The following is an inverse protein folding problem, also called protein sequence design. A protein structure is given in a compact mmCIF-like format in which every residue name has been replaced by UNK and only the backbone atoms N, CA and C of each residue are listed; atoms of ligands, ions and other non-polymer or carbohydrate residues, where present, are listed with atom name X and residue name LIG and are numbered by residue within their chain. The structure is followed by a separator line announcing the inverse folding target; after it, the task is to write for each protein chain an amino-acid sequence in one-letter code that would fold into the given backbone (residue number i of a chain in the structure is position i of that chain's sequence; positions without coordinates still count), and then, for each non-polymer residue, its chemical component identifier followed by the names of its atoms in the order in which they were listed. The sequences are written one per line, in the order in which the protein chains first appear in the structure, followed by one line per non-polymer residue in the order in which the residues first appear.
data_IF_047035445355
#
_entry.id   IF_047035445355
#
_cell.length_a   1.000
_cell.length_b   1.000
_cell.length_c   1.000
_cell.angle_alpha   90.00
_cell.angle_beta   90.00
_cell.angle_gamma   90.00
#
_symmetry.space_group_name_H-M   'P 1'
#
loop_
_entity.id
_entity.type
_entity.pdbx_description
1 polymer ?
#
# COMPACT_ATOMS: atom_id res chain seq x y z
N UNK A 1 9.46 -29.29 -2.63
CA UNK A 1 8.52 -30.37 -3.64
C UNK A 1 7.59 -29.31 -4.58
N UNK A 2 7.64 -28.95 -5.42
CA UNK A 2 6.02 -28.34 -6.41
C UNK A 2 5.18 -29.68 -6.29
N UNK A 3 4.33 -29.40 -6.06
CA UNK A 3 3.46 -31.05 -6.57
C UNK A 3 2.53 -30.88 -7.63
N UNK A 4 3.01 -30.11 -8.53
CA UNK A 4 2.04 -29.91 -9.63
C UNK A 4 0.65 -29.28 -9.49
N UNK A 5 0.08 -29.17 -8.33
CA UNK A 5 -1.41 -28.85 -8.18
C UNK A 5 -1.33 -27.40 -8.85
N UNK A 6 -2.23 -26.62 -9.53
CA UNK A 6 -2.86 -25.30 -10.06
C UNK A 6 -2.91 -24.55 -8.94
N UNK A 7 -1.93 -23.93 -8.65
CA UNK A 7 -1.69 -22.19 -8.02
C UNK A 7 -2.67 -21.48 -8.09
N UNK A 8 -3.75 -20.88 -7.53
CA UNK A 8 -4.44 -19.26 -8.17
C UNK A 8 -3.68 -18.66 -7.96
N UNK A 9 -3.56 -17.90 -8.91
CA UNK A 9 -2.19 -17.36 -9.72
C UNK A 9 -2.80 -15.81 -10.29
N UNK A 10 -1.97 -14.38 -10.29
CA UNK A 10 -2.57 -13.31 -11.02
C UNK A 10 -1.28 -13.16 -11.65
N UNK A 11 -1.57 -12.74 -12.76
CA UNK A 11 -0.17 -12.51 -13.42
C UNK A 11 -0.67 -10.68 -14.25
N UNK A 12 0.63 -10.27 -13.13
CA UNK A 12 0.37 -8.45 -13.49
C UNK A 12 0.92 -8.13 -14.32
N UNK A 13 0.64 -7.62 -15.93
CA UNK A 13 1.37 -7.90 -16.77
C UNK A 13 1.74 -5.86 -16.59
N UNK A 14 3.13 -5.70 -16.86
CA UNK A 14 3.47 -4.41 -16.37
C UNK A 14 2.90 -3.30 -17.36
N UNK A 15 3.15 -1.93 -17.37
CA UNK A 15 2.08 -1.12 -18.04
C UNK A 15 3.12 -0.53 -19.17
N UNK A 16 2.87 -0.27 -20.09
CA UNK A 16 3.45 0.18 -21.60
C UNK A 16 4.67 1.25 -21.21
N UNK A 17 4.47 2.10 -20.13
CA UNK A 17 5.41 2.86 -19.75
C UNK A 17 6.61 2.37 -18.40
N UNK A 18 6.24 1.10 -17.87
CA UNK A 18 7.17 0.71 -17.09
C UNK A 18 8.45 0.44 -18.15
N UNK A 19 9.25 0.34 -17.03
CA UNK A 19 11.06 0.36 -17.82
C UNK A 19 11.00 -1.38 -17.38
N UNK A 20 12.32 -1.80 -17.78
CA UNK A 20 12.79 -3.16 -17.35
C UNK A 20 12.71 -2.63 -16.08
N UNK A 21 13.86 -1.28 -16.12
CA UNK A 21 14.50 -1.18 -14.55
C UNK A 21 13.19 -1.34 -13.44
N UNK A 22 12.10 -0.78 -13.77
CA UNK A 22 10.90 -1.00 -12.77
C UNK A 22 10.45 -2.22 -12.48
N UNK A 23 10.63 -3.11 -13.28
CA UNK A 23 10.16 -4.57 -13.40
C UNK A 23 11.20 -5.04 -12.32
N UNK A 24 12.67 -5.14 -13.06
CA UNK A 24 13.46 -5.68 -11.77
C UNK A 24 13.14 -5.20 -10.84
N UNK A 25 13.18 -3.83 -10.26
CA UNK A 25 13.23 -2.93 -8.82
C UNK A 25 11.86 -3.80 -8.30
N UNK A 26 10.52 -4.13 -9.16
CA UNK A 26 9.51 -4.94 -8.38
C UNK A 26 9.64 -6.29 -7.54
N UNK A 27 10.43 -7.11 -9.12
CA UNK A 27 10.80 -7.94 -9.10
C UNK A 27 12.06 -8.41 -7.78
N UNK A 28 13.20 -7.58 -7.17
CA UNK A 28 14.14 -7.72 -6.24
C UNK A 28 13.29 -7.73 -5.08
N UNK A 29 12.11 -6.47 -4.86
CA UNK A 29 11.60 -5.99 -3.66
C UNK A 29 10.52 -7.19 -3.24
N UNK A 30 9.94 -7.73 -4.00
CA UNK A 30 8.98 -8.93 -3.64
C UNK A 30 10.14 -10.36 -3.38
N UNK A 31 10.92 -10.61 -3.95
CA UNK A 31 12.13 -11.55 -3.89
C UNK A 31 12.59 -11.44 -2.09
N UNK A 32 12.80 -9.79 -1.96
CA UNK A 32 13.58 -9.80 -0.34
C UNK A 32 12.24 -10.02 0.32
N UNK A 33 11.49 -9.62 0.53
CA UNK A 33 9.82 -9.64 1.57
C UNK A 33 9.15 -11.47 1.50
N UNK A 34 10.15 -11.65 0.09
CA UNK A 34 9.22 -13.34 0.35
C UNK A 34 9.24 -13.93 1.82
N UNK A 35 7.94 -14.55 1.86
CA UNK A 35 7.80 -14.97 3.43
C UNK A 35 7.16 -14.10 4.68
N UNK A 36 6.99 -12.62 3.89
CA UNK A 36 6.08 -11.78 4.24
C UNK A 36 4.38 -12.12 4.52
N UNK A 37 3.45 -12.47 5.82
CA UNK A 37 2.22 -12.97 5.55
C UNK A 37 1.30 -11.64 4.78
N UNK A 38 1.90 -10.41 5.05
CA UNK A 38 0.58 -9.40 4.54
C UNK A 38 1.45 -8.87 3.10
N UNK A 39 2.21 -9.31 2.31
CA UNK A 39 2.56 -9.08 1.20
C UNK A 39 2.61 -10.15 0.43
N UNK A 40 1.95 -10.31 -0.92
CA UNK A 40 1.90 -11.37 -1.79
C UNK A 40 3.46 -11.61 -2.01
N UNK A 41 3.06 -13.11 -2.29
CA UNK A 41 4.33 -13.92 -2.87
C UNK A 41 4.58 -14.32 -4.14
N UNK A 42 5.37 -13.35 -4.79
CA UNK A 42 6.01 -14.20 -6.30
C UNK A 42 6.25 -15.35 -6.67
N UNK A 43 5.58 -16.09 -7.49
CA UNK A 43 5.89 -17.23 -7.67
C UNK A 43 7.09 -17.11 -9.19
N UNK A 44 7.22 -15.97 -9.90
CA UNK A 44 8.38 -15.90 -11.07
C UNK A 44 8.21 -14.57 -11.64
N UNK A 45 8.81 -14.25 -12.75
CA UNK A 45 8.55 -13.07 -13.48
C UNK A 45 9.19 -13.53 -14.81
N UNK A 46 8.78 -12.61 -15.97
CA UNK A 46 9.27 -12.65 -17.35
C UNK A 46 8.18 -11.79 -18.17
N UNK A 47 8.09 -12.22 -19.32
CA UNK A 47 7.75 -11.42 -20.21
C UNK A 47 6.47 -12.18 -20.89
N UNK A 48 5.42 -11.02 -21.32
CA UNK A 48 4.02 -11.49 -21.81
C UNK A 48 3.66 -10.77 -22.96
N UNK A 49 3.75 -10.85 -24.28
CA UNK A 49 3.23 -9.82 -25.36
C UNK A 49 4.30 -8.72 -25.46
N UNK A 50 5.31 -8.92 -25.19
CA UNK A 50 6.69 -7.50 -25.37
C UNK A 50 6.63 -7.05 -24.26
N UNK A 51 5.84 -7.32 -22.80
CA UNK A 51 6.07 -6.56 -22.27
C UNK A 51 6.33 -7.15 -20.28
N UNK A 52 7.22 -6.76 -19.64
CA UNK A 52 7.85 -7.35 -18.63
C UNK A 52 6.12 -7.70 -17.48
N UNK A 53 6.14 -8.93 -17.10
CA UNK A 53 5.49 -9.35 -16.17
C UNK A 53 6.00 -10.68 -15.13
N UNK A 54 4.46 -10.14 -13.93
CA UNK A 54 4.98 -10.82 -12.54
C UNK A 54 3.91 -11.58 -11.98
N UNK A 55 4.31 -12.82 -12.06
CA UNK A 55 3.40 -14.14 -11.86
C UNK A 55 2.92 -14.24 -10.03
N UNK A 56 2.02 -14.09 -9.29
CA UNK A 56 2.01 -14.09 -7.78
C UNK A 56 1.16 -14.71 -7.39
N UNK A 57 1.13 -14.99 -6.23
CA UNK A 57 -0.36 -15.51 -5.62
C UNK A 57 -1.51 -14.49 -6.04
N UNK A 58 -2.92 -15.30 -5.68
CA UNK A 58 -4.20 -14.52 -5.75
C UNK A 58 -4.55 -13.79 -4.56
N UNK A 59 -4.39 -12.84 -4.30
CA UNK A 59 -4.43 -12.33 -2.46
C UNK A 59 -5.97 -12.13 -2.89
N UNK A 60 -6.66 -12.61 -1.71
CA UNK A 60 -8.14 -12.82 -0.88
C UNK A 60 -8.75 -11.69 -1.13
N UNK A 61 -9.92 -11.61 -1.10
CA UNK A 61 -10.72 -10.61 -0.38
C UNK A 61 -10.70 -9.38 -1.91
N UNK A 62 -11.15 -8.25 -1.56
CA UNK A 62 -11.58 -6.97 -2.04
C UNK A 62 -10.55 -6.08 -1.89
N UNK A 63 -10.36 -5.34 -2.88
CA UNK A 63 -9.10 -3.82 -2.24
C UNK A 63 -9.67 -2.67 -1.45
N UNK A 64 -9.15 -2.87 -0.84
CA UNK A 64 -9.86 -1.71 0.91
C UNK A 64 -10.15 -0.81 0.17
N UNK A 65 -9.72 -0.20 -1.05
CA UNK A 65 -10.30 1.14 -1.31
C UNK A 65 -11.83 1.06 -1.62
N UNK A 66 -12.17 0.05 -2.00
CA UNK A 66 -13.89 -0.27 -2.82
C UNK A 66 -14.28 -0.40 -1.07
N UNK A 67 -14.07 -1.21 -0.13
CA UNK A 67 -14.75 -1.45 1.03
C UNK A 67 -14.70 0.27 1.36
N UNK A 68 -13.47 0.86 1.78
CA UNK A 68 -13.68 2.21 2.42
C UNK A 68 -15.36 3.24 1.46
N UNK A 69 -14.95 3.42 -0.01
CA UNK A 69 -15.59 3.62 -0.93
C UNK A 69 -17.12 3.83 -0.79
N UNK A 70 -17.71 1.74 -1.11
CA UNK A 70 -18.59 1.15 -0.80
C UNK A 70 -19.73 1.68 0.40
N UNK A 71 -18.38 1.32 1.91
CA UNK A 71 -18.83 2.21 3.31
C UNK A 71 -19.62 3.88 2.77
N UNK A 72 -18.14 3.99 2.14
CA UNK A 72 -18.93 5.82 1.84
C UNK A 72 -20.43 5.59 1.70
N UNK A 73 -20.79 5.28 0.40
CA UNK A 73 -21.55 5.31 -0.58
C UNK A 73 -23.07 4.89 0.34
N UNK A 74 -22.88 3.64 0.82
CA UNK A 74 -24.48 2.55 1.89
C UNK A 74 -24.82 3.65 2.72
N UNK A 75 -23.79 5.28 3.17
CA UNK A 75 -23.96 5.69 5.15
C UNK A 75 -25.13 6.89 4.68
N UNK A 76 -26.08 7.43 4.43
CA UNK A 76 -26.31 8.76 5.08
C UNK A 76 -26.08 9.41 6.32
N UNK A 77 -25.86 10.49 6.77
CA UNK A 77 -25.60 11.10 7.53
C UNK A 77 -25.56 10.40 9.24
N UNK A 78 -25.79 9.25 9.19
CA UNK A 78 -25.78 8.67 10.57
C UNK A 78 -24.77 7.25 10.95
N UNK A 79 -23.90 7.69 10.90
CA UNK A 79 -23.11 6.96 11.92
C UNK A 79 -22.75 5.42 11.74
N UNK A 80 -21.13 4.99 11.47
CA UNK A 80 -20.74 4.34 12.29
C UNK A 80 -18.91 4.00 11.45
N UNK A 81 -17.96 4.04 12.20
CA UNK A 81 -16.82 3.23 11.52
C UNK A 81 -16.68 2.34 10.49
N UNK A 82 -16.00 2.02 9.55
CA UNK A 82 -15.94 1.62 8.24
C UNK A 82 -15.80 0.14 8.43
N UNK A 83 -15.01 0.15 9.47
CA UNK A 83 -14.14 -1.31 9.72
C UNK A 83 -14.67 -1.36 11.47
N UNK A 84 -15.11 -2.08 12.45
CA UNK A 84 -15.12 -2.36 13.69
C UNK A 84 -13.67 -2.22 14.55
N UNK A 85 -14.01 -1.46 15.95
CA UNK A 85 -12.40 -1.10 16.29
C UNK A 85 -11.66 -2.34 16.48
N UNK A 86 -11.59 -3.62 16.54
CA UNK A 86 -11.23 -4.67 16.61
C UNK A 86 -10.20 -5.24 15.38
N UNK A 87 -11.16 -4.78 14.06
CA UNK A 87 -10.33 -4.66 13.20
C UNK A 87 -9.65 -3.78 12.21
N UNK A 88 -9.75 -2.78 12.87
CA UNK A 88 -9.04 -1.65 12.62
C UNK A 88 -7.71 -1.80 13.36
N UNK A 89 -7.57 -2.40 14.63
CA UNK A 89 -6.42 -2.64 15.51
C UNK A 89 -5.71 -4.01 14.83
N UNK A 90 -6.47 -4.84 13.90
CA UNK A 90 -5.60 -5.99 13.52
C UNK A 90 -5.16 -5.15 11.94
N UNK A 91 -6.21 -4.69 11.35
CA UNK A 91 -5.38 -4.19 10.02
C UNK A 91 -4.40 -3.19 10.31
N UNK A 92 -3.95 -2.22 11.49
CA UNK A 92 -3.14 -1.29 11.87
C UNK A 92 -1.87 -2.40 12.69
N UNK A 93 -2.01 -3.72 13.00
CA UNK A 93 -1.27 -4.43 12.93
C UNK A 93 -0.35 -5.12 12.01
N UNK A 94 -1.01 -5.76 11.25
CA UNK A 94 -0.40 -6.28 9.90
C UNK A 94 -0.10 -5.46 9.10
N UNK A 95 -0.31 -3.98 8.37
CA UNK A 95 0.07 -3.07 8.21
C UNK A 95 1.88 -2.59 8.52
N UNK A 96 1.17 -2.62 9.65
CA UNK A 96 3.40 -2.49 10.77
C UNK A 96 3.86 -3.65 10.74
N UNK A 97 3.49 -4.83 10.76
CA UNK A 97 4.28 -5.88 10.36
C UNK A 97 4.96 -6.12 8.87
N UNK A 98 4.01 -5.73 7.81
CA UNK A 98 4.74 -5.62 6.69
C UNK A 98 5.42 -4.56 6.38
N UNK A 99 5.43 -3.32 6.86
CA UNK A 99 6.26 -2.35 6.83
C UNK A 99 7.74 -2.16 7.77
N UNK A 100 7.66 -3.11 8.77
CA UNK A 100 8.74 -3.58 9.62
C UNK A 100 9.18 -5.04 8.43
N UNK A 101 8.68 -5.76 7.96
CA UNK A 101 9.13 -7.04 6.98
C UNK A 101 10.13 -5.68 5.86
N UNK A 102 9.94 -4.93 5.46
CA UNK A 102 10.40 -4.39 4.52
C UNK A 102 11.40 -3.15 4.84
N UNK A 103 11.31 -2.49 5.68
CA UNK A 103 12.01 -1.42 6.66
C UNK A 103 13.77 -2.31 7.01
N UNK A 104 13.31 -3.58 7.68
CA UNK A 104 14.13 -4.66 8.05
C UNK A 104 15.61 -4.98 6.66
N UNK A 105 15.22 -5.15 5.36
CA UNK A 105 15.80 -4.78 4.32
C UNK A 105 15.85 -3.57 3.76
N UNK A 106 15.92 -2.43 4.24
CA UNK A 106 16.17 -1.08 3.88
C UNK A 106 15.50 -1.04 2.89
N UNK A 107 14.12 -1.37 2.70
CA UNK A 107 13.12 -1.05 1.61
C UNK A 107 11.88 -0.18 2.35
N UNK A 108 11.40 0.82 1.38
CA UNK A 108 10.35 1.67 1.80
C UNK A 108 9.37 1.63 0.87
N UNK A 109 7.68 0.80 1.05
CA UNK A 109 6.55 0.83 0.02
C UNK A 109 6.77 1.77 -0.52
N UNK A 110 6.80 3.46 -0.07
CA UNK A 110 7.09 4.33 -0.68
C UNK A 110 4.87 4.95 -1.55
N UNK A 111 4.53 3.81 -1.52
CA UNK A 111 3.14 4.62 -2.03
C UNK A 111 2.04 3.22 -0.97
N UNK A 112 1.87 3.63 0.43
CA UNK A 112 0.99 2.35 1.03
C UNK A 112 0.08 3.29 0.70
N UNK A 113 -1.52 2.69 0.24
CA UNK A 113 -2.80 3.46 -0.10
C UNK A 113 -3.66 2.52 0.40
N UNK A 114 -5.04 2.48 0.15
CA UNK A 114 -6.11 1.09 0.17
C UNK A 114 -6.13 0.64 -0.92
N UNK A 115 -6.02 1.37 -1.98
CA UNK A 115 -5.69 0.06 -3.53
C UNK A 115 -5.09 -0.58 -3.76
N UNK A 116 -3.78 -0.71 -2.80
CA UNK A 116 -2.83 -1.53 -2.98
C UNK A 116 -3.10 -2.55 -1.41
N UNK A 117 -3.59 -2.74 -1.12
CA UNK A 117 -4.37 -3.02 -0.24
C UNK A 117 -5.29 -4.85 -0.33
N UNK A 118 -5.56 -5.88 0.10
CA UNK A 118 -6.75 -6.75 -0.53
C UNK A 118 -6.92 -6.73 0.89
N UNK A 119 -7.85 -6.63 1.62
CA UNK A 119 -8.88 -7.32 2.42
C UNK A 119 -10.00 -8.53 2.37
N UNK A 120 -9.55 -9.53 3.18
CA UNK A 120 -9.97 -10.78 3.12
C UNK A 120 -11.06 -10.45 4.18
N UNK A 121 -12.92 -9.97 4.05
CA UNK A 121 -13.82 -9.99 4.80
C UNK A 121 -13.74 -10.74 5.99
N UNK A 122 -13.50 -12.30 5.15
CA UNK A 122 -13.93 -13.45 5.87
C UNK A 122 -13.08 -13.77 7.37
N UNK A 123 -11.71 -13.29 6.58
CA UNK A 123 -10.83 -13.18 8.08
C UNK A 123 -10.42 -11.87 8.91
N UNK A 124 -10.61 -11.19 8.27
CA UNK A 124 -9.89 -9.70 8.66
C UNK A 124 -8.26 -9.36 8.25
N UNK A 125 -7.81 -10.78 7.47
CA UNK A 125 -6.62 -10.55 6.73
C UNK A 125 -6.07 -9.60 6.00
N UNK A 126 -5.03 -8.94 5.41
CA UNK A 126 -4.44 -7.97 4.31
C UNK A 126 -3.43 -8.58 3.59
N UNK A 127 -3.66 -8.47 2.43
CA UNK A 127 -2.71 -8.75 1.67
C UNK A 127 -1.78 -7.08 0.85
N UNK A 128 -0.84 -6.69 0.99
CA UNK A 128 -0.20 -5.81 -0.06
C UNK A 128 -0.02 -6.08 -1.83
N UNK A 129 -0.13 -5.84 -2.51
CA UNK A 129 -0.31 -6.47 -3.88
C UNK A 129 0.64 -5.21 -4.51
N UNK A 130 1.24 -4.03 -4.26
CA UNK A 130 1.63 -3.71 -5.25
C UNK A 130 3.02 -2.43 -4.90
N UNK A 131 4.24 -3.51 -5.52
CA UNK A 131 5.81 -2.87 -4.66
C UNK A 131 5.90 -2.02 -6.08
N UNK A 132 5.52 -1.71 -6.77
CA UNK A 132 5.73 -0.87 -8.19
C UNK A 132 6.63 0.24 -7.91
N UNK A 133 6.54 0.78 -6.85
CA UNK A 133 6.87 2.34 -5.97
C UNK A 133 8.06 2.26 -4.94
N UNK A 134 8.18 1.07 -4.28
CA UNK A 134 9.45 0.71 -3.93
C UNK A 134 10.64 0.94 -3.83
N UNK A 135 11.18 1.93 -2.97
CA UNK A 135 12.46 2.26 -2.85
C UNK A 135 13.35 1.79 -1.76
N UNK A 136 14.81 1.87 -2.66
CA UNK A 136 16.16 0.94 -1.39
C UNK A 136 16.52 2.26 -0.72
N UNK A 137 16.52 2.48 0.40
CA UNK A 137 17.42 3.74 1.03
C UNK A 137 18.67 3.08 1.19
N UNK A 138 19.69 4.12 0.63
CA UNK A 138 20.62 3.89 0.53
C UNK A 138 21.41 5.17 1.36
N UNK A 139 23.22 5.18 1.73
CA UNK A 139 23.34 6.14 1.89
C UNK A 139 23.55 7.43 1.17
N UNK A 140 23.29 7.42 -0.24
CA UNK A 140 22.83 8.74 -1.11
C UNK A 140 21.36 8.84 -1.20
N UNK A 141 20.25 8.26 -0.14
CA UNK A 141 18.86 8.50 0.06
C UNK A 141 18.19 7.48 -0.67
N UNK A 142 17.42 7.66 -1.27
CA UNK A 142 16.14 6.88 -2.41
C UNK A 142 16.38 6.66 -3.27
N UNK A 143 16.22 5.59 -3.55
CA UNK A 143 16.63 4.94 -5.37
C UNK A 143 16.00 5.77 -6.02
N UNK A 144 14.73 6.40 -5.76
CA UNK A 144 13.41 6.90 -6.45
C UNK A 144 12.23 7.35 -5.26
N UNK A 145 11.64 8.45 -6.28
CA UNK A 145 10.42 8.92 -5.24
C UNK A 145 9.06 8.43 -6.43
N UNK A 146 7.84 8.54 -5.36
CA UNK A 146 6.81 8.54 -5.75
C UNK A 146 5.64 8.47 -4.57
N UNK A 147 4.49 8.43 -4.94
CA UNK A 147 3.71 7.86 -4.20
C UNK A 147 2.02 9.20 -4.47
N UNK A 148 1.13 8.26 -3.75
CA UNK A 148 -0.43 8.96 -3.90
C UNK A 148 -0.83 10.06 -2.72
N UNK A 149 -1.17 11.15 -3.59
CA UNK A 149 -1.15 12.35 -2.46
C UNK A 149 -2.53 12.28 -1.70
N UNK A 150 -2.07 12.57 -0.33
CA UNK A 150 -3.75 11.86 0.81
C UNK A 150 -3.30 11.14 1.46
N UNK A 151 -2.07 10.19 0.89
CA UNK A 151 -1.02 9.12 1.89
C UNK A 151 0.17 9.53 1.57
N UNK A 152 0.55 10.12 1.41
CA UNK A 152 1.98 10.30 1.14
C UNK A 152 2.30 11.26 2.51
N UNK A 153 3.75 10.54 3.00
CA UNK A 153 3.94 11.39 4.21
C UNK A 153 4.75 13.37 4.15
N UNK A 154 5.15 14.39 4.50
CA UNK A 154 5.26 15.62 4.41
C UNK A 154 6.95 15.48 3.73
N UNK A 155 7.78 14.87 4.32
CA UNK A 155 9.20 15.03 4.00
C UNK A 155 9.01 14.03 2.67
N UNK A 156 8.32 12.69 1.96
CA UNK A 156 8.27 12.18 0.64
C UNK A 156 7.59 12.96 -0.24
N UNK A 157 6.51 13.95 0.12
CA UNK A 157 6.21 15.05 -0.49
C UNK A 157 6.99 16.30 -1.21
N UNK A 158 7.72 17.01 0.08
CA UNK A 158 8.49 17.76 -0.01
C UNK A 158 9.81 17.42 -1.23
N UNK A 159 10.16 15.81 -0.80
CA UNK A 159 11.29 15.81 -2.05
C UNK A 159 10.80 15.14 -3.54
N UNK A 160 9.22 14.62 -3.43
CA UNK A 160 8.87 14.37 -4.99
C UNK A 160 8.86 15.81 -5.26
N UNK A 161 8.58 17.12 -5.21
CA UNK A 161 8.30 18.02 -5.74
C UNK A 161 9.42 19.02 -5.38
N UNK A 162 10.79 18.66 -5.17
CA UNK A 162 11.56 19.22 -5.02
C UNK A 162 11.84 21.05 -4.06
N UNK A 163 10.65 20.75 -2.44
CA UNK A 163 10.67 21.44 -1.92
C UNK A 163 11.65 20.73 -0.56
N UNK A 164 12.21 22.64 0.31
CA UNK A 164 12.96 22.13 1.20
C UNK A 164 12.35 21.09 2.49
N UNK A 165 12.87 20.27 2.72
CA UNK A 165 12.50 19.60 4.08
C UNK A 165 13.58 19.48 4.72
N UNK A 166 13.84 18.92 6.07
CA UNK A 166 14.61 18.79 7.01
C UNK A 166 14.56 17.40 7.08
N UNK A 167 13.58 16.82 7.14
CA UNK A 167 13.81 15.41 7.50
C UNK A 167 13.82 14.44 5.66
N UNK A 168 14.73 13.19 5.82
CA UNK A 168 14.57 12.04 5.00
C UNK A 168 13.65 11.02 4.67
N UNK A 169 13.11 10.75 3.94
CA UNK A 169 12.14 9.36 4.00
C UNK A 169 12.86 8.54 4.33
N UNK A 170 12.34 7.96 5.26
CA UNK A 170 12.76 6.64 5.93
C UNK A 170 11.61 5.66 6.26
N UNK A 171 11.31 4.75 7.38
CA UNK A 171 10.17 3.98 7.70
C UNK A 171 9.60 4.72 8.19
N UNK A 172 9.32 5.48 8.73
CA UNK A 172 8.20 6.48 9.46
C UNK A 172 7.51 7.00 8.20
N UNK A 173 7.54 7.48 7.13
CA UNK A 173 7.38 7.47 5.88
C UNK A 173 6.41 6.73 5.60
N UNK A 174 6.22 5.56 5.61
CA UNK A 174 5.42 4.19 5.47
C UNK A 174 4.38 4.19 7.09
N UNK A 175 5.05 4.57 8.07
CA UNK A 175 3.98 4.58 8.70
C UNK A 175 3.08 5.73 9.15
N UNK A 176 3.34 7.25 8.24
CA UNK A 176 2.77 8.30 8.50
C UNK A 176 1.21 7.56 7.20
N UNK A 177 1.91 7.00 6.43
CA UNK A 177 0.62 6.45 5.04
C UNK A 177 -0.22 5.26 6.02
N UNK A 178 0.33 4.47 6.52
CA UNK A 178 -0.90 3.48 7.29
C UNK A 178 -1.26 4.13 8.35
N UNK A 179 -1.19 5.60 9.43
CA UNK A 179 -1.92 6.49 10.06
C UNK A 179 -3.05 6.94 8.66
N UNK A 180 -2.43 7.19 7.95
CA UNK A 180 -3.74 7.70 7.14
C UNK A 180 -4.81 7.07 6.58
N UNK A 181 -4.52 5.74 6.19
CA UNK A 181 -5.54 4.51 6.17
C UNK A 181 -6.07 3.86 6.93
N UNK A 182 -5.65 4.22 8.55
CA UNK A 182 -6.54 3.69 9.52
C UNK A 182 -7.12 5.09 9.79
N UNK A 183 -6.85 6.08 9.63
CA UNK A 183 -7.47 7.29 9.28
C UNK A 183 -8.95 7.52 8.86
N UNK A 184 -8.87 7.01 7.75
CA UNK A 184 -9.80 6.57 6.15
C UNK A 184 -10.62 5.32 6.78
N UNK A 185 -9.92 4.00 7.55
CA UNK A 185 -10.84 3.12 8.08
C UNK A 185 -11.81 3.25 9.39
N UNK A 186 -11.08 4.29 9.85
CA UNK A 186 -11.98 4.85 11.54
C UNK A 186 -12.84 6.21 11.08
N UNK A 187 -12.29 6.92 9.90
CA UNK A 187 -13.48 8.30 9.23
C UNK A 187 -14.55 8.16 9.55
N UNK A 188 -15.02 8.99 10.17
CA UNK A 188 -16.59 9.30 10.96
C UNK A 188 -16.64 10.34 9.47
N UNK A 189 -18.24 9.41 8.57
CA UNK A 189 -18.85 10.29 7.93
C UNK A 189 -19.42 11.66 8.27
N UNK A 190 -18.92 12.45 8.73
CA UNK A 190 -19.22 13.72 9.35
C UNK A 190 -18.29 14.70 10.15
N UNK A 191 -17.25 15.63 9.42
CA UNK A 191 -16.92 16.89 9.89
C UNK A 191 -16.53 17.95 9.27
N UNK A 192 -17.18 18.24 7.82
CA UNK A 192 -17.10 19.40 7.80
C UNK A 192 -17.81 20.27 7.40
N UNK A 193 -17.58 21.28 8.69
CA UNK A 193 -18.32 21.69 9.66
C UNK A 193 -17.46 22.77 10.10
N UNK A 194 -16.14 23.20 9.82
CA UNK A 194 -15.70 24.59 9.75
C UNK A 194 -16.06 26.17 9.39
N UNK A 195 -17.49 25.91 9.32
CA UNK A 195 -18.69 26.83 8.98
C UNK A 195 -17.77 28.22 10.09
N UNK A 196 -16.86 28.63 9.53
CA UNK A 196 -16.80 30.27 10.39
C UNK A 196 -17.65 31.28 10.15
N UNK A 197 -19.03 31.18 11.35
CA UNK A 197 -19.68 31.73 11.32
C UNK A 197 -19.53 33.00 11.73
N UNK A 198 -19.11 33.82 11.15
CA UNK A 198 -19.46 35.50 11.01
C UNK A 198 -21.00 35.48 11.08
N UNK A 199 -21.51 36.45 12.45
CA UNK A 199 -22.44 36.65 13.41
C UNK A 199 -22.49 37.70 12.49
N UNK A 200 -23.72 38.44 12.37
CA UNK A 200 -24.40 39.43 12.13
C UNK A 200 -24.33 40.62 13.53
#
# INVERSE_FOLDING_TARGET
MDDGSPRDAVMKVLHRLNTVADHEREVAALEAVRGCPYVVQMYGSGWRDGRCCIVMERARGVPLEELLLEAGKARGRRSRTVLPYPQIARLARQLLTAVEAMAARGLLHGDLKPANIMYDQGTGDITIVDLGCVCWQGPEGLSHYAGTPGFMSLEMEAVLYDRPCEYRPCLQSDVAAVGCILCAATAFADNTGMGVGVRD
#
